data_IF_941386020522
#
_entry.id   IF_941386020522
#
_cell.length_a   1.000
_cell.length_b   1.000
_cell.length_c   1.000
_cell.angle_alpha   90.00
_cell.angle_beta   90.00
_cell.angle_gamma   90.00
#
_symmetry.space_group_name_H-M   'P 1'
#
loop_
_entity.id
_entity.type
_entity.pdbx_description
1 polymer ?
#
# COMPACT_ATOMS: atom_id res chain seq x y z
N UNK A 1 -19.70 7.75 7.09
CA UNK A 1 -19.07 6.77 7.01
C UNK A 1 -17.41 7.29 7.94
N UNK A 2 -17.23 6.82 9.28
CA UNK A 2 -16.09 7.14 10.31
C UNK A 2 -14.88 6.65 9.98
N UNK A 3 -13.98 6.68 9.59
CA UNK A 3 -12.88 6.01 9.70
C UNK A 3 -12.25 5.49 11.00
N UNK A 4 -11.79 5.01 11.86
CA UNK A 4 -11.24 4.51 12.86
C UNK A 4 -10.07 3.87 13.29
N UNK A 5 -8.83 4.37 13.77
CA UNK A 5 -7.49 3.67 13.44
C UNK A 5 -8.14 1.96 14.84
N UNK A 6 -7.50 1.04 13.75
CA UNK A 6 -7.58 -0.03 14.57
C UNK A 6 -6.93 -0.26 16.06
N UNK A 7 -6.26 0.40 15.83
CA UNK A 7 -5.30 0.65 17.36
C UNK A 7 -5.74 0.96 18.38
N UNK A 8 -6.87 2.21 18.41
CA UNK A 8 -7.59 2.33 19.61
C UNK A 8 -8.53 0.66 20.22
N UNK A 9 -9.06 0.08 18.92
CA UNK A 9 -9.56 -0.94 19.27
C UNK A 9 -8.89 -2.30 19.93
N UNK A 10 -7.82 -1.81 20.20
CA UNK A 10 -7.48 -3.10 20.93
C UNK A 10 -7.08 -3.83 21.96
N UNK A 11 -7.93 -4.68 22.33
CA UNK A 11 -8.30 -5.81 23.44
C UNK A 11 -9.18 -6.36 23.65
N UNK A 12 -9.56 -7.25 22.68
CA UNK A 12 -10.68 -8.54 23.15
C UNK A 12 -10.72 -9.86 22.36
N UNK A 13 -9.52 -10.28 23.68
CA UNK A 13 -9.52 -11.86 23.56
C UNK A 13 -10.88 -13.03 23.64
N UNK A 14 -10.96 -13.54 22.49
CA UNK A 14 -11.99 -14.85 22.58
C UNK A 14 -13.14 -13.96 21.16
N UNK A 15 -12.99 -15.17 20.09
CA UNK A 15 -14.39 -15.18 19.35
C UNK A 15 -15.01 -14.06 19.26
N UNK A 16 -14.33 -13.22 17.99
CA UNK A 16 -14.56 -11.75 17.48
C UNK A 16 -15.24 -12.14 15.83
N UNK A 17 -16.32 -12.08 15.62
CA UNK A 17 -17.44 -12.16 14.75
C UNK A 17 -17.72 -10.70 14.08
N UNK A 18 -17.74 -10.65 12.97
CA UNK A 18 -17.91 -9.32 12.27
C UNK A 18 -19.51 -8.75 12.73
N UNK A 19 -20.18 -9.46 13.03
CA UNK A 19 -21.76 -8.93 13.41
C UNK A 19 -21.82 -8.27 14.80
N UNK A 20 -20.91 -9.16 15.51
CA UNK A 20 -21.06 -8.84 16.84
C UNK A 20 -19.96 -7.44 17.25
N UNK A 21 -18.87 -7.70 16.23
CA UNK A 21 -17.70 -6.17 16.07
C UNK A 21 -18.51 -4.97 15.65
N UNK A 22 -19.05 -4.86 14.94
CA UNK A 22 -20.15 -3.89 14.24
C UNK A 22 -21.47 -3.58 14.97
N UNK A 23 -21.73 -4.35 16.11
CA UNK A 23 -23.02 -3.47 16.69
C UNK A 23 -21.96 -2.94 17.88
N UNK A 24 -20.88 -3.37 18.93
CA UNK A 24 -20.06 -2.90 19.63
C UNK A 24 -19.33 -1.80 18.84
N UNK A 25 -18.98 -1.62 17.92
CA UNK A 25 -18.44 -0.72 16.99
C UNK A 25 -19.90 0.50 16.92
N UNK A 26 -21.39 -0.06 16.79
CA UNK A 26 -22.18 1.11 16.86
C UNK A 26 -22.27 1.75 18.06
N UNK A 27 -22.34 0.97 19.10
CA UNK A 27 -22.38 1.60 20.38
C UNK A 27 -21.33 2.52 20.94
N UNK A 28 -20.36 2.06 20.84
CA UNK A 28 -19.12 3.04 20.95
C UNK A 28 -19.41 4.14 19.93
N UNK A 29 -19.93 3.89 19.38
CA UNK A 29 -20.16 5.61 17.88
C UNK A 29 -21.29 6.28 18.72
N UNK A 30 -22.32 5.41 19.28
CA UNK A 30 -23.28 6.36 19.98
C UNK A 30 -22.81 7.06 21.27
N UNK A 31 -22.22 6.67 21.45
CA UNK A 31 -21.81 6.85 22.81
C UNK A 31 -20.36 8.03 22.87
N UNK A 32 -19.95 8.25 21.57
CA UNK A 32 -19.05 9.00 21.21
C UNK A 32 -17.43 8.72 21.57
N UNK A 33 -17.24 7.22 21.88
CA UNK A 33 -16.26 6.88 22.63
C UNK A 33 -15.03 6.75 21.40
N UNK A 34 -15.64 6.30 19.96
CA UNK A 34 -14.65 6.26 19.17
C UNK A 34 -14.08 7.64 18.21
N UNK A 35 -12.50 7.79 18.32
CA UNK A 35 -11.72 9.22 17.73
C UNK A 35 -12.05 9.01 16.18
N UNK A 36 -12.14 9.63 15.61
CA UNK A 36 -12.12 9.74 14.14
C UNK A 36 -10.64 10.00 13.69
N UNK A 37 -10.45 8.61 12.94
CA UNK A 37 -8.99 8.91 12.50
C UNK A 37 -8.93 9.80 11.47
N UNK A 38 -7.65 10.83 11.24
CA UNK A 38 -7.42 12.11 10.15
C UNK A 38 -7.25 11.17 8.72
N UNK A 39 -8.62 11.99 8.17
CA UNK A 39 -8.82 11.82 6.57
C UNK A 39 -7.84 13.24 5.96
N UNK A 40 -6.89 13.37 5.31
CA UNK A 40 -6.13 14.37 4.75
C UNK A 40 -7.65 15.10 3.92
N UNK A 41 -7.79 16.49 3.82
CA UNK A 41 -8.59 16.93 2.73
C UNK A 41 -8.29 16.68 1.02
N UNK A 42 -9.61 16.71 0.32
CA UNK A 42 -9.14 16.01 -1.13
C UNK A 42 -7.54 16.34 -1.93
N UNK A 43 -7.17 17.78 -2.04
CA UNK A 43 -6.37 18.02 -2.92
C UNK A 43 -4.96 17.18 -2.13
N UNK A 44 -4.46 17.04 -1.12
CA UNK A 44 -3.76 16.50 -0.63
C UNK A 44 -4.33 14.87 -0.27
N UNK A 45 -5.13 14.20 -0.73
CA UNK A 45 -5.11 12.89 -1.27
C UNK A 45 -4.61 12.52 -2.25
N UNK A 46 -5.22 13.55 -3.23
CA UNK A 46 -5.02 13.32 -4.72
C UNK A 46 -3.85 13.08 -4.96
N UNK A 47 -2.79 14.01 -4.40
CA UNK A 47 -1.12 14.22 -4.59
C UNK A 47 -0.51 13.23 -3.81
N UNK A 48 -1.49 12.36 -2.99
CA UNK A 48 -0.67 11.43 -2.92
C UNK A 48 -1.31 9.86 -3.36
N UNK A 49 -2.18 9.87 -4.42
CA UNK A 49 -2.73 9.07 -5.14
C UNK A 49 -1.60 9.23 -6.47
N UNK A 50 -1.18 10.19 -6.77
CA UNK A 50 -0.27 10.35 -7.60
C UNK A 50 1.24 9.62 -7.30
N UNK A 51 1.65 10.07 -6.34
CA UNK A 51 2.91 10.23 -6.24
C UNK A 51 2.95 8.52 -5.55
N UNK A 52 1.95 7.99 -5.01
CA UNK A 52 1.51 6.47 -4.51
C UNK A 52 1.84 5.93 -6.11
N UNK A 53 1.08 6.23 -7.47
CA UNK A 53 1.13 5.50 -8.56
C UNK A 53 2.43 5.41 -9.07
N UNK A 54 3.05 6.61 -9.36
CA UNK A 54 4.81 6.91 -9.69
C UNK A 54 5.25 5.88 -8.67
N UNK A 55 5.06 5.22 -7.32
CA UNK A 55 6.15 4.26 -6.92
C UNK A 55 5.83 2.61 -7.80
N UNK A 56 4.68 2.38 -7.99
CA UNK A 56 4.14 1.79 -8.11
C UNK A 56 4.91 1.17 -9.69
N UNK A 57 4.66 2.33 -10.40
CA UNK A 57 5.00 1.81 -11.85
C UNK A 57 6.71 2.18 -11.83
N UNK A 58 7.59 2.48 -10.69
CA UNK A 58 8.86 2.22 -10.87
C UNK A 58 9.41 1.15 -10.30
N UNK A 59 8.36 0.70 -9.04
CA UNK A 59 8.81 -0.77 -8.72
C UNK A 59 8.61 -2.04 -9.86
N UNK A 60 7.19 -1.52 -10.65
CA UNK A 60 7.34 -2.37 -11.59
C UNK A 60 8.15 -2.96 -12.50
N UNK A 61 8.11 -1.14 -12.91
CA UNK A 61 9.44 -1.35 -13.95
C UNK A 61 10.95 -2.18 -13.69
N UNK A 62 11.25 -1.96 -12.55
CA UNK A 62 12.28 -2.66 -11.78
C UNK A 62 12.20 -3.87 -11.70
N UNK A 63 11.18 -4.74 -11.34
CA UNK A 63 10.86 -6.27 -11.57
C UNK A 63 11.10 -6.40 -12.85
N UNK A 64 10.44 -5.73 -13.50
CA UNK A 64 10.50 -6.46 -15.26
C UNK A 64 11.89 -6.32 -15.37
N UNK A 65 12.78 -5.70 -15.37
CA UNK A 65 13.92 -5.15 -15.10
C UNK A 65 14.70 -6.53 -14.93
N UNK A 66 14.40 -6.90 -13.55
CA UNK A 66 14.93 -8.51 -12.82
C UNK A 66 14.60 -9.59 -13.38
N UNK A 67 13.42 -9.48 -13.91
CA UNK A 67 12.89 -10.72 -14.54
C UNK A 67 13.80 -10.65 -15.88
N UNK A 68 13.99 -9.68 -16.61
CA UNK A 68 14.71 -10.07 -18.30
C UNK A 68 16.10 -10.71 -17.94
N UNK A 69 16.50 -9.97 -16.65
CA UNK A 69 17.82 -10.37 -16.40
C UNK A 69 18.14 -11.90 -15.83
N UNK A 70 16.93 -12.47 -15.01
CA UNK A 70 17.16 -13.71 -14.75
C UNK A 70 16.84 -14.66 -16.43
N UNK A 71 16.23 -14.09 -17.03
CA UNK A 71 15.55 -15.08 -18.07
C UNK A 71 17.16 -14.80 -19.41
N UNK A 72 17.75 -13.87 -19.20
CA UNK A 72 19.12 -14.01 -19.73
C UNK A 72 20.52 -14.41 -19.59
N UNK A 73 20.47 -14.51 -17.67
CA UNK A 73 21.45 -15.33 -17.31
C UNK A 73 21.12 -16.58 -17.55
N UNK A 74 19.69 -17.16 -17.86
CA UNK A 74 19.24 -18.64 -17.97
C UNK A 74 19.93 -19.02 -19.66
N UNK A 75 19.74 -17.74 -20.65
CA UNK A 75 20.48 -17.93 -21.73
C UNK A 75 21.56 -17.97 -21.91
N UNK A 76 23.14 -18.34 -20.84
CA UNK A 76 24.09 -17.49 -21.10
C UNK A 76 24.65 -16.42 -21.57
N UNK A 77 23.33 -15.14 -21.91
CA UNK A 77 23.57 -14.00 -22.33
C UNK A 77 23.76 -12.90 -20.95
N UNK A 78 25.21 -12.35 -20.93
CA UNK A 78 25.51 -11.34 -19.64
C UNK A 78 24.65 -9.84 -20.61
N UNK A 79 23.49 -9.18 -19.91
CA UNK A 79 22.86 -7.95 -19.73
C UNK A 79 23.94 -7.15 -19.94
N UNK A 80 24.91 -7.22 -18.93
CA UNK A 80 26.23 -5.86 -18.51
C UNK A 80 27.17 -5.80 -19.83
N UNK A 81 26.95 -6.60 -20.61
CA UNK A 81 27.56 -6.90 -22.02
C UNK A 81 26.45 -6.13 -23.08
N UNK A 82 24.94 -5.63 -23.00
CA UNK A 82 24.10 -5.21 -24.15
C UNK A 82 23.80 -4.21 -23.74
N UNK A 83 23.60 -3.71 -22.37
CA UNK A 83 22.38 -2.65 -22.11
C UNK A 83 23.66 -1.63 -21.42
N UNK A 84 23.76 -0.43 -21.63
CA UNK A 84 24.45 1.22 -21.38
C UNK A 84 23.57 1.39 -20.42
N UNK A 85 22.47 1.57 -20.40
CA UNK A 85 21.87 1.81 -19.52
C UNK A 85 20.49 1.13 -19.19
N UNK A 86 20.78 0.37 -18.06
CA UNK A 86 19.18 -0.31 -17.70
C UNK A 86 18.07 0.57 -17.24
N UNK A 87 18.47 1.61 -16.81
CA UNK A 87 17.45 2.38 -16.18
C UNK A 87 16.90 3.70 -16.64
N UNK A 88 17.64 3.78 -17.53
CA UNK A 88 17.52 5.64 -18.68
C UNK A 88 17.77 7.03 -17.40
N UNK A 89 17.93 7.70 -17.91
CA UNK A 89 18.30 9.46 -17.59
C UNK A 89 17.18 9.91 -16.57
N UNK A 90 16.30 9.11 -16.15
CA UNK A 90 15.25 9.67 -14.93
C UNK A 90 14.43 8.23 -14.38
N UNK A 91 15.41 7.71 -13.45
CA UNK A 91 15.41 7.17 -11.92
C UNK A 91 14.76 8.82 -11.21
#
# INVERSE_FOLDING_TARGET
MILVNPQHMKAVPGRKTDIKDSEWLAELLRHGLLQASFIPPKPIRELRDLTRYRKSLVSERTQEVNRLQKLLEGANIKLASVVTDVLGKSG
#
